data_IF_521934285062
#
_entry.id   IF_521934285062
#
_cell.length_a   1.000
_cell.length_b   1.000
_cell.length_c   1.000
_cell.angle_alpha   90.00
_cell.angle_beta   90.00
_cell.angle_gamma   90.00
#
_symmetry.space_group_name_H-M   'P 1'
#
loop_
_entity.id
_entity.type
_entity.pdbx_description
1 polymer ?
#
# COMPACT_ATOMS: atom_id res chain seq x y z
N UNK A 1 6.12 -84.63 7.41
CA UNK A 1 5.31 -83.94 6.42
C UNK A 1 4.47 -82.80 7.09
N UNK A 2 4.56 -81.37 6.52
CA UNK A 2 3.85 -80.23 6.69
C UNK A 2 3.52 -79.70 8.09
N UNK A 3 3.62 -78.70 8.25
CA UNK A 3 3.61 -77.56 7.43
C UNK A 3 3.67 -76.18 8.72
N UNK A 4 4.54 -75.44 8.26
CA UNK A 4 4.25 -74.25 9.49
C UNK A 4 3.50 -73.02 8.94
N UNK A 5 2.28 -72.66 9.09
CA UNK A 5 1.38 -71.35 8.44
C UNK A 5 1.83 -70.40 10.48
N UNK A 6 2.45 -69.73 9.82
CA UNK A 6 2.25 -68.30 9.48
C UNK A 6 1.02 -66.95 9.82
N UNK A 7 1.44 -66.48 10.57
CA UNK A 7 0.42 -65.16 10.93
C UNK A 7 0.06 -64.30 9.53
N UNK A 8 -0.98 -63.62 9.95
CA UNK A 8 -1.24 -62.66 9.38
C UNK A 8 -1.46 -61.23 10.29
N UNK A 9 -0.51 -60.39 10.22
CA UNK A 9 -0.18 -58.89 10.91
C UNK A 9 -1.45 -58.04 10.05
N UNK A 10 -2.38 -57.95 11.74
CA UNK A 10 -3.75 -56.66 10.74
C UNK A 10 -2.82 -55.21 10.79
N UNK A 11 -2.91 -55.23 9.26
CA UNK A 11 -2.65 -53.77 8.58
C UNK A 11 -3.56 -53.34 8.19
N UNK A 12 -4.32 -52.39 9.16
CA UNK A 12 -5.60 -51.55 8.32
C UNK A 12 -5.61 -50.40 9.21
N UNK A 13 -4.69 -49.25 8.83
CA UNK A 13 -5.21 -48.54 7.54
C UNK A 13 -5.64 -47.33 7.88
N UNK A 14 -5.11 -46.22 8.68
CA UNK A 14 -5.39 -44.92 8.33
C UNK A 14 -7.04 -44.71 7.21
N UNK A 15 -7.81 -44.00 8.14
CA UNK A 15 -9.29 -43.32 7.62
C UNK A 15 -8.96 -41.96 8.20
N UNK A 16 -7.46 -41.14 8.11
CA UNK A 16 -7.89 -39.37 8.65
C UNK A 16 -8.82 -39.76 6.96
N UNK A 17 -10.17 -39.07 6.91
CA UNK A 17 -11.16 -38.66 5.91
C UNK A 17 -10.34 -37.62 5.18
N UNK A 18 -10.25 -38.11 3.95
CA UNK A 18 -10.02 -36.51 2.71
C UNK A 18 -10.80 -36.01 3.01
N UNK A 19 -10.63 -34.67 3.55
CA UNK A 19 -11.90 -33.22 3.90
C UNK A 19 -10.57 -32.84 2.19
N UNK A 20 -12.27 -33.12 1.37
CA UNK A 20 -11.70 -32.14 -0.37
C UNK A 20 -11.48 -31.19 -0.01
N UNK A 21 -10.20 -30.49 0.65
CA UNK A 21 -9.44 -29.37 0.43
C UNK A 21 -9.40 -28.92 -0.59
N UNK A 22 -10.80 -27.80 -1.17
CA UNK A 22 -10.71 -26.90 -2.53
C UNK A 22 -9.62 -26.40 -3.17
N UNK A 23 -9.04 -26.65 -4.04
CA UNK A 23 -7.87 -26.25 -4.86
C UNK A 23 -7.54 -25.19 -4.65
N UNK A 24 -6.53 -24.97 -4.19
CA UNK A 24 -5.26 -24.16 -4.19
C UNK A 24 -5.63 -22.85 -4.37
N UNK A 25 -6.09 -21.89 -3.16
CA UNK A 25 -6.48 -20.65 -3.31
C UNK A 25 -4.89 -20.17 -3.57
N UNK A 26 -4.88 -19.73 -4.71
CA UNK A 26 -3.21 -19.29 -5.05
C UNK A 26 -2.85 -18.47 -3.90
N UNK A 27 -1.65 -18.58 -3.71
CA UNK A 27 -1.10 -17.89 -2.57
C UNK A 27 -0.90 -15.89 -3.18
N UNK A 28 -2.08 -15.81 -2.76
CA UNK A 28 -2.15 -14.12 -2.53
C UNK A 28 -0.75 -13.72 -2.09
N UNK A 29 0.28 -13.63 -2.97
CA UNK A 29 1.62 -13.10 -2.39
C UNK A 29 1.32 -12.09 -1.92
N UNK A 30 1.67 -11.41 -0.49
CA UNK A 30 1.56 -10.03 0.23
C UNK A 30 1.90 -9.12 -0.59
N UNK A 31 0.95 -7.98 -1.12
CA UNK A 31 1.06 -7.48 -2.28
C UNK A 31 1.53 -6.09 -1.27
N UNK A 32 2.70 -5.59 -1.24
CA UNK A 32 3.28 -4.58 -0.60
C UNK A 32 2.50 -3.44 -0.65
N UNK A 33 1.99 -2.99 0.12
CA UNK A 33 1.10 -1.56 -0.07
C UNK A 33 2.04 -0.49 0.62
N UNK A 34 1.62 0.66 0.13
CA UNK A 34 2.21 2.45 0.42
C UNK A 34 1.16 3.00 0.16
N UNK A 35 1.18 3.90 1.45
CA UNK A 35 0.28 5.11 2.03
C UNK A 35 -0.07 6.42 0.59
N UNK A 36 -1.07 6.07 0.58
CA UNK A 36 -1.49 7.18 -0.48
C UNK A 36 -2.28 8.37 0.06
N UNK A 37 -2.05 9.82 -0.54
CA UNK A 37 -2.69 10.52 -0.05
C UNK A 37 -3.59 10.91 -0.93
N UNK A 38 -5.33 11.65 -0.88
CA UNK A 38 -6.32 11.61 -2.49
C UNK A 38 -6.89 12.50 -1.97
N UNK A 39 -7.49 12.96 -3.17
CA UNK A 39 -8.66 14.22 -2.78
C UNK A 39 -9.06 14.20 -4.10
N UNK A 40 -10.75 13.84 -4.47
CA UNK A 40 -11.17 14.56 -5.63
C UNK A 40 -11.26 15.44 -6.52
N UNK A 41 -11.04 15.63 -7.69
CA UNK A 41 -10.77 16.91 -8.34
C UNK A 41 -9.54 18.22 -7.98
N UNK A 42 -8.62 17.62 -7.74
CA UNK A 42 -7.56 18.57 -7.13
C UNK A 42 -6.42 18.31 -7.39
N UNK A 43 -6.24 19.44 -9.05
CA UNK A 43 -4.99 20.06 -9.41
C UNK A 43 -3.90 19.19 -8.94
N UNK A 44 -2.73 19.17 -9.41
CA UNK A 44 -1.51 18.64 -9.05
C UNK A 44 -0.72 19.61 -8.04
N UNK A 45 -1.06 20.86 -8.86
CA UNK A 45 -0.37 22.14 -8.31
C UNK A 45 -1.10 22.50 -7.04
N UNK A 46 -2.07 22.41 -6.71
CA UNK A 46 -2.87 22.63 -5.51
C UNK A 46 -2.41 21.72 -4.14
N UNK A 47 -2.68 20.35 -4.55
CA UNK A 47 -2.16 18.92 -3.78
C UNK A 47 -1.03 19.53 -3.54
N UNK A 48 0.17 19.83 -4.16
CA UNK A 48 1.45 19.91 -4.25
C UNK A 48 1.85 21.28 -3.21
N UNK A 49 0.78 22.16 -3.03
CA UNK A 49 1.33 23.64 -2.09
C UNK A 49 0.73 23.08 -0.78
N UNK A 50 -1.15 22.13 -0.67
CA UNK A 50 -1.42 21.70 0.36
C UNK A 50 -0.41 20.75 1.59
N UNK A 51 0.47 20.25 0.69
CA UNK A 51 1.44 19.31 1.08
C UNK A 51 2.49 20.00 1.93
N UNK A 52 2.42 20.87 1.73
CA UNK A 52 4.11 21.72 0.96
C UNK A 52 3.51 22.33 2.27
N UNK A 53 2.82 23.09 2.47
CA UNK A 53 2.01 24.30 3.57
C UNK A 53 1.79 23.50 5.18
N UNK A 54 0.86 21.88 4.57
CA UNK A 54 1.01 21.14 6.33
C UNK A 54 2.33 20.51 6.43
N UNK A 55 3.41 20.34 5.95
CA UNK A 55 4.84 19.83 5.96
C UNK A 55 5.20 20.98 6.84
N UNK A 56 5.41 22.33 6.60
CA UNK A 56 5.88 23.44 6.85
C UNK A 56 5.17 24.18 8.65
N UNK A 57 3.70 24.16 7.90
CA UNK A 57 3.23 23.85 9.33
C UNK A 57 3.81 22.96 10.74
N UNK A 58 3.44 21.98 10.34
CA UNK A 58 4.30 20.58 11.26
C UNK A 58 5.49 21.09 12.17
N UNK A 59 6.00 21.48 10.98
CA UNK A 59 7.44 22.08 11.73
C UNK A 59 7.63 23.42 12.70
N UNK A 60 6.36 24.12 12.60
CA UNK A 60 6.14 25.19 13.04
C UNK A 60 6.77 26.64 12.04
N UNK A 61 6.91 26.50 10.78
CA UNK A 61 7.05 27.15 9.66
C UNK A 61 6.18 27.79 9.39
N UNK A 62 6.49 29.25 8.54
CA UNK A 62 5.38 29.96 7.45
C UNK A 62 5.78 29.17 5.98
N UNK A 63 4.71 29.29 5.06
CA UNK A 63 4.91 28.94 3.68
C UNK A 63 6.33 29.45 2.73
N UNK A 64 6.88 30.44 3.17
CA UNK A 64 7.51 31.34 2.78
C UNK A 64 8.74 30.98 3.75
N UNK A 65 9.03 30.22 4.55
CA UNK A 65 10.59 29.89 4.80
C UNK A 65 11.40 29.19 3.96
N UNK A 66 12.55 29.80 4.60
CA UNK A 66 14.13 29.50 3.68
C UNK A 66 14.39 27.98 3.84
N UNK A 67 15.47 27.66 2.71
CA UNK A 67 15.98 26.39 2.93
C UNK A 67 16.63 26.18 4.52
N UNK A 68 17.26 27.28 4.74
CA UNK A 68 17.98 27.32 5.93
C UNK A 68 16.96 27.28 7.28
N UNK A 69 16.02 27.48 6.95
CA UNK A 69 14.71 27.43 8.41
C UNK A 69 14.44 25.92 8.32
N UNK A 70 14.10 25.35 6.80
CA UNK A 70 13.60 24.38 7.04
C UNK A 70 14.68 23.28 7.20
N UNK A 71 15.81 23.28 7.00
CA UNK A 71 16.61 22.52 7.53
C UNK A 71 16.92 22.63 8.99
N UNK A 72 16.66 23.96 9.10
CA UNK A 72 16.73 24.01 11.02
C UNK A 72 15.72 23.01 11.93
N UNK A 73 14.57 23.79 10.94
CA UNK A 73 13.32 23.03 12.06
C UNK A 73 13.37 21.44 11.79
N UNK A 74 13.86 21.00 11.15
CA UNK A 74 13.74 19.45 10.77
C UNK A 74 14.69 18.61 11.57
N UNK A 75 15.98 19.38 11.99
CA UNK A 75 16.75 18.82 12.49
C UNK A 75 16.20 19.13 14.49
N UNK A 76 15.79 19.54 14.39
CA UNK A 76 15.30 19.84 15.87
C UNK A 76 13.59 19.07 16.54
N UNK A 77 13.10 18.93 15.01
CA UNK A 77 11.01 18.11 14.98
C UNK A 77 11.64 16.56 15.33
N UNK A 78 10.71 16.25 16.13
CA UNK A 78 10.29 15.03 15.98
C UNK A 78 9.46 14.51 14.98
N UNK A 79 9.92 13.34 14.11
CA UNK A 79 9.22 13.05 12.25
C UNK A 79 7.90 12.82 12.93
N UNK A 80 7.59 11.48 13.64
CA UNK A 80 6.76 11.11 14.12
C UNK A 80 5.33 11.86 13.94
N UNK A 81 5.70 13.47 15.36
CA UNK A 81 4.87 14.51 15.91
C UNK A 81 4.67 14.98 14.22
N UNK A 82 5.68 15.58 13.38
CA UNK A 82 5.23 16.14 12.08
C UNK A 82 4.26 15.39 11.16
N UNK A 83 4.77 14.26 11.21
CA UNK A 83 3.81 13.26 10.53
C UNK A 83 2.37 13.03 11.00
N UNK A 84 2.03 12.98 12.06
CA UNK A 84 0.98 12.56 12.65
C UNK A 84 0.28 14.35 12.58
N UNK A 85 0.98 15.59 12.70
CA UNK A 85 0.28 16.47 12.15
C UNK A 85 0.17 16.59 10.77
N UNK A 86 1.05 16.66 10.44
CA UNK A 86 0.62 16.66 8.63
C UNK A 86 -0.54 15.81 7.86
N UNK A 87 -0.64 14.71 8.66
CA UNK A 87 -2.07 13.76 8.75
C UNK A 87 -3.30 14.33 8.74
N UNK A 88 -2.86 14.82 10.22
CA UNK A 88 -4.33 15.71 10.80
C UNK A 88 -5.12 17.22 9.74
N UNK A 89 -3.88 17.77 9.53
CA UNK A 89 -3.92 18.84 8.58
C UNK A 89 -4.28 18.64 7.24
N UNK A 90 -3.88 17.75 6.67
CA UNK A 90 -4.33 17.05 5.36
C UNK A 90 -5.92 16.61 5.15
N UNK A 91 -6.37 16.04 6.80
CA UNK A 91 -7.40 15.27 6.58
C UNK A 91 -8.57 16.31 6.92
N UNK A 92 -7.84 17.56 8.05
CA UNK A 92 -8.87 19.03 7.61
C UNK A 92 -9.15 19.29 6.55
N UNK A 93 -8.03 19.85 5.67
CA UNK A 93 -8.50 20.26 4.36
C UNK A 93 -9.17 19.39 2.90
N UNK A 94 -9.52 18.22 3.83
CA UNK A 94 -10.74 16.86 2.86
C UNK A 94 -9.84 16.32 1.86
N UNK A 95 -8.17 15.72 2.46
CA UNK A 95 -8.03 14.48 1.53
C UNK A 95 -8.11 13.27 2.57
N UNK A 96 -8.59 12.18 1.71
CA UNK A 96 -8.26 10.46 2.66
C UNK A 96 -6.64 10.18 2.56
N UNK A 97 -6.60 9.84 3.45
CA UNK A 97 -5.12 8.68 3.64
C UNK A 97 -6.19 7.26 3.63
N UNK A 98 -5.02 6.58 2.48
CA UNK A 98 -5.47 5.24 2.36
C UNK A 98 -4.05 4.28 1.99
N UNK A 99 -3.67 2.86 1.95
CA UNK A 99 -2.76 2.30 1.56
C UNK A 99 -3.71 2.21 0.01
N UNK A 100 -2.50 2.05 -0.90
CA UNK A 100 -2.51 0.93 -1.79
C UNK A 100 -1.72 -0.02 -2.44
N UNK A 101 -1.42 -0.86 -2.86
CA UNK A 101 -1.12 -1.87 -3.41
C UNK A 101 0.01 -1.29 -4.49
N UNK A 102 1.11 -2.00 -4.02
CA UNK A 102 2.48 -1.88 -5.19
C UNK A 102 2.06 -2.36 -6.37
N UNK A 103 2.90 -2.25 -7.53
CA UNK A 103 2.84 -2.88 -8.49
C UNK A 103 3.39 -3.82 -8.75
N UNK A 104 3.12 -5.49 -9.08
CA UNK A 104 3.43 -6.44 -9.57
C UNK A 104 2.99 -6.65 -10.84
N UNK A 105 3.62 -7.49 -11.67
CA UNK A 105 3.16 -7.73 -12.95
C UNK A 105 2.13 -8.34 -13.74
N UNK A 106 1.37 -8.90 -12.47
CA UNK A 106 0.07 -9.15 -12.53
C UNK A 106 -1.12 -7.64 -12.74
N UNK A 107 -0.86 -6.84 -11.71
CA UNK A 107 -1.60 -5.63 -11.68
C UNK A 107 -0.77 -4.50 -12.95
N UNK A 108 0.41 -4.64 -12.95
CA UNK A 108 0.66 -3.83 -14.35
C UNK A 108 -0.38 -3.90 -15.42
N UNK A 109 -0.60 -5.54 -15.61
CA UNK A 109 -1.58 -5.40 -17.05
C UNK A 109 -2.70 -5.56 -17.05
N UNK A 110 -3.69 -4.94 -15.44
CA UNK A 110 -4.76 -5.09 -15.44
C UNK A 110 -5.46 -3.70 -16.12
N UNK A 111 -4.65 -2.41 -16.43
CA UNK A 111 -4.87 -0.87 -16.74
C UNK A 111 -3.78 -0.37 -17.36
N UNK A 112 -3.66 0.67 -17.47
CA UNK A 112 -3.13 2.09 -17.95
C UNK A 112 -2.01 2.52 -16.99
N UNK A 113 -0.73 2.58 -17.56
CA UNK A 113 -0.07 3.34 -16.65
C UNK A 113 -0.50 4.83 -16.61
N UNK A 114 -0.41 5.66 -15.68
CA UNK A 114 -0.77 7.41 -15.67
C UNK A 114 0.43 7.69 -14.74
N UNK A 115 1.05 8.63 -15.24
CA UNK A 115 2.33 9.69 -14.55
C UNK A 115 2.04 11.02 -14.82
N UNK A 116 2.19 11.24 -13.08
CA UNK A 116 1.88 12.81 -12.83
C UNK A 116 0.94 12.90 -13.51
N UNK A 117 -0.05 12.53 -12.94
CA UNK A 117 -1.78 13.03 -13.51
C UNK A 117 -1.99 14.96 -12.69
N UNK A 118 -2.44 15.46 -13.54
CA UNK A 118 -2.95 16.60 -13.16
C UNK A 118 -3.64 16.56 -12.30
N UNK A 119 -4.83 15.89 -12.04
CA UNK A 119 -5.90 15.54 -11.22
C UNK A 119 -5.97 14.28 -11.04
N UNK A 120 -5.94 13.39 -9.66
CA UNK A 120 -5.51 11.80 -9.40
C UNK A 120 -7.35 11.09 -9.66
N UNK A 121 -6.95 10.29 -10.50
CA UNK A 121 -7.91 9.33 -11.00
C UNK A 121 -8.96 8.75 -9.41
N UNK A 122 -10.20 8.75 -10.10
CA UNK A 122 -11.10 8.17 -8.56
C UNK A 122 -10.34 6.67 -8.31
N UNK A 123 -10.49 6.98 -6.65
CA UNK A 123 -9.63 6.04 -6.19
C UNK A 123 -10.07 4.14 -6.17
N UNK A 124 -10.86 4.10 -6.79
CA UNK A 124 -11.72 3.08 -7.15
C UNK A 124 -11.43 2.42 -8.56
N UNK A 125 -11.00 3.78 -8.95
CA UNK A 125 -10.13 3.44 -10.51
C UNK A 125 -8.50 3.11 -10.59
N UNK A 126 -7.69 3.08 -9.12
CA UNK A 126 -6.53 2.79 -9.17
C UNK A 126 -6.25 1.73 -8.49
N UNK A 127 -5.41 0.66 -9.76
CA UNK A 127 -5.35 -0.75 -9.33
C UNK A 127 -4.25 -0.78 -8.41
N UNK A 128 -2.93 -0.02 -8.99
CA UNK A 128 -1.62 -0.07 -7.84
C UNK A 128 -0.66 0.96 -8.04
N UNK A 129 -0.03 1.13 -6.94
CA UNK A 129 1.18 2.26 -7.31
C UNK A 129 2.46 2.02 -7.86
N UNK A 130 3.29 2.39 -9.02
CA UNK A 130 4.32 1.52 -9.40
C UNK A 130 5.36 2.67 -8.96
N UNK A 131 6.19 2.47 -7.91
CA UNK A 131 7.69 3.38 -7.63
C UNK A 131 8.51 3.20 -8.83
N UNK A 132 8.68 2.50 -9.85
CA UNK A 132 9.81 2.50 -10.79
C UNK A 132 9.42 3.80 -12.00
N UNK A 133 8.06 3.47 -12.63
CA UNK A 133 7.49 4.38 -13.32
C UNK A 133 6.84 5.75 -12.49
N UNK A 134 7.30 5.90 -11.41
CA UNK A 134 6.83 6.71 -10.32
C UNK A 134 5.07 7.21 -10.85
N UNK A 135 4.85 6.43 -11.28
CA UNK A 135 2.65 6.35 -11.68
C UNK A 135 2.14 5.49 -11.44
N UNK A 136 0.89 5.01 -11.73
CA UNK A 136 -0.24 4.21 -10.92
C UNK A 136 -1.47 3.41 -12.33
N UNK A 137 -1.41 2.64 -12.37
CA UNK A 137 -2.11 1.78 -13.26
C UNK A 137 -3.50 1.96 -12.44
N UNK A 138 -4.38 2.34 -14.00
CA UNK A 138 -5.87 2.92 -13.69
C UNK A 138 -6.82 2.31 -14.33
N UNK A 139 -7.94 1.70 -14.14
CA UNK A 139 -8.71 0.85 -15.28
C UNK A 139 -9.70 1.99 -14.88
#
# INVERSE_FOLDING_TARGET
>A
MRRLALVPLILSLAACGNALLPPQGGVVEPTATTPFTWKANTPRVTRAYDINECELAGRGLPVDASADEIAAASAESNPDQVAAFVRRCLSNKGYIQTELPVCNDSLRRQGSLVVAPDVLPPLERIRCLDPVARGMVVV
#
